data_IF_203544150965
#
_entry.id   IF_203544150965
#
_cell.length_a   1.000
_cell.length_b   1.000
_cell.length_c   1.000
_cell.angle_alpha   90.00
_cell.angle_beta   90.00
_cell.angle_gamma   90.00
#
_symmetry.space_group_name_H-M   'P 1'
#
loop_
_entity.id
_entity.type
_entity.pdbx_description
1 polymer ?
#
# COMPACT_ATOMS: atom_id res chain seq x y z
N UNK A 1 3.93 10.48 26.75
CA UNK A 1 2.67 11.21 25.91
C UNK A 1 3.55 10.98 24.41
N UNK A 2 2.16 10.75 23.76
CA UNK A 2 2.40 10.87 22.59
C UNK A 2 3.05 11.70 21.82
N UNK A 3 4.03 11.52 21.23
CA UNK A 3 4.65 12.69 20.70
C UNK A 3 4.29 13.03 19.12
N UNK A 4 4.26 11.69 18.53
CA UNK A 4 4.26 12.26 16.76
C UNK A 4 3.92 10.72 16.20
N UNK A 5 3.33 10.38 15.32
CA UNK A 5 3.40 9.07 14.50
C UNK A 5 3.69 9.94 12.78
N UNK A 6 3.62 8.79 11.67
CA UNK A 6 3.79 8.40 10.68
C UNK A 6 2.79 7.69 10.04
N UNK A 7 2.05 8.19 9.41
CA UNK A 7 1.11 7.27 8.57
C UNK A 7 1.33 7.59 6.90
N UNK A 8 1.50 6.48 6.41
CA UNK A 8 2.13 6.30 4.98
C UNK A 8 0.99 5.08 4.32
N UNK A 9 0.55 5.29 3.12
CA UNK A 9 -0.33 4.48 1.99
C UNK A 9 -0.04 4.80 0.64
N UNK A 10 0.64 3.59 0.31
CA UNK A 10 1.00 3.29 -0.85
C UNK A 10 -0.06 2.67 -1.53
N UNK A 11 -0.18 3.20 -3.26
CA UNK A 11 -1.17 2.33 -3.42
C UNK A 11 -0.64 2.30 -4.78
N UNK A 12 -0.34 1.02 -5.48
CA UNK A 12 0.09 0.52 -6.41
C UNK A 12 -0.99 0.04 -7.63
N UNK A 13 -1.25 0.17 -8.52
CA UNK A 13 -2.39 -0.31 -9.47
C UNK A 13 -1.17 -0.49 -10.56
N UNK A 14 -1.04 -1.93 -10.66
CA UNK A 14 -0.75 -2.63 -12.50
C UNK A 14 -1.36 -3.58 -13.04
N UNK A 15 -1.17 -3.16 -14.46
CA UNK A 15 -2.37 -3.60 -15.48
C UNK A 15 -1.20 -3.96 -16.37
N UNK A 16 -1.07 -5.39 -16.40
CA UNK A 16 -0.78 -6.25 -17.76
C UNK A 16 -1.69 -6.90 -18.67
N UNK A 17 -1.64 -6.71 -20.00
CA UNK A 17 -2.77 -6.90 -21.31
C UNK A 17 -2.07 -7.47 -22.26
N UNK A 18 -2.17 -8.51 -22.82
CA UNK A 18 -1.82 -8.94 -24.37
C UNK A 18 -2.35 -8.25 -25.53
N UNK A 19 -1.61 -7.69 -26.40
CA UNK A 19 -2.18 -6.76 -27.61
C UNK A 19 -2.80 -7.86 -28.40
N UNK A 20 -4.47 -6.60 -28.85
CA UNK A 20 -5.18 -7.46 -29.64
C UNK A 20 -6.15 -8.18 -29.07
N UNK A 21 -5.45 -9.63 -28.20
CA UNK A 21 -6.39 -10.49 -27.41
C UNK A 21 -7.20 -9.65 -26.46
N UNK A 22 -6.70 -8.92 -25.64
CA UNK A 22 -7.13 -8.23 -24.45
C UNK A 22 -8.68 -7.25 -25.31
N UNK A 23 -8.73 -7.40 -26.27
CA UNK A 23 -10.14 -6.47 -26.87
C UNK A 23 -11.06 -8.17 -27.63
N UNK A 24 -10.35 -8.53 -27.39
CA UNK A 24 -11.67 -9.62 -27.95
C UNK A 24 -12.95 -10.02 -27.00
N UNK A 25 -14.42 -9.96 -27.53
CA UNK A 25 -15.38 -9.83 -26.91
C UNK A 25 -15.07 -11.63 -26.09
N UNK A 26 -15.98 -11.54 -24.72
CA UNK A 26 -16.40 -13.01 -24.18
C UNK A 26 -14.61 -13.25 -23.54
N UNK A 27 -13.48 -13.44 -24.19
CA UNK A 27 -12.85 -14.15 -23.65
C UNK A 27 -11.42 -13.11 -23.65
N UNK A 28 -11.37 -11.32 -23.81
CA UNK A 28 -10.19 -10.52 -23.40
C UNK A 28 -10.21 -10.64 -22.09
N UNK A 29 -11.08 -11.31 -21.48
CA UNK A 29 -10.72 -11.05 -19.62
C UNK A 29 -9.67 -11.86 -19.45
N UNK A 30 -9.64 -13.29 -19.91
CA UNK A 30 -8.23 -14.43 -19.63
C UNK A 30 -7.13 -14.11 -20.45
N UNK A 31 -7.08 -12.59 -21.10
CA UNK A 31 -5.37 -11.80 -21.53
C UNK A 31 -5.42 -10.88 -20.80
N UNK A 32 -5.72 -10.39 -19.95
CA UNK A 32 -5.75 -9.20 -18.91
C UNK A 32 -4.95 -9.92 -17.19
N UNK A 33 -4.16 -9.32 -16.80
CA UNK A 33 -3.97 -9.32 -15.81
C UNK A 33 -4.01 -7.96 -14.68
N UNK A 34 -4.39 -7.55 -13.73
CA UNK A 34 -4.61 -6.74 -12.98
C UNK A 34 -4.19 -6.84 -11.61
N UNK A 35 -3.06 -6.17 -11.19
CA UNK A 35 -2.30 -6.57 -9.92
C UNK A 35 -3.01 -5.04 -8.58
N UNK A 36 -3.50 -5.52 -7.93
CA UNK A 36 -3.48 -3.91 -7.08
C UNK A 36 -3.17 -4.83 -5.47
N UNK A 37 -2.41 -3.50 -5.01
CA UNK A 37 -1.48 -3.77 -4.47
C UNK A 37 -1.79 -2.61 -3.46
N UNK A 38 -2.00 -2.33 -2.00
CA UNK A 38 -2.46 -1.23 -1.29
C UNK A 38 -1.56 -1.90 0.15
N UNK A 39 -0.37 -1.21 0.88
CA UNK A 39 0.19 -1.11 1.76
C UNK A 39 0.31 0.32 2.80
N UNK A 40 -0.23 -0.38 3.80
CA UNK A 40 -0.53 0.87 4.97
C UNK A 40 0.24 0.43 6.02
N UNK A 41 1.33 1.61 6.61
CA UNK A 41 2.27 1.56 7.10
C UNK A 41 2.15 2.68 8.74
N UNK A 42 1.87 2.33 9.64
CA UNK A 42 1.97 3.33 11.24
C UNK A 42 2.31 2.85 12.09
N UNK A 43 2.97 4.32 12.00
CA UNK A 43 4.27 4.34 13.35
C UNK A 43 3.99 5.18 14.18
N UNK A 44 4.39 4.66 15.55
CA UNK A 44 3.66 5.83 16.03
C UNK A 44 5.58 6.10 17.64
N UNK A 45 5.55 6.87 18.07
CA UNK A 45 6.49 7.61 18.62
C UNK A 45 6.29 8.11 20.15
N UNK A 46 6.47 7.48 21.44
CA UNK A 46 5.94 7.84 22.40
C UNK A 46 7.71 7.60 23.29
N UNK A 47 7.74 9.00 24.02
CA UNK A 47 8.26 8.84 25.04
C UNK A 47 7.84 9.26 26.89
N UNK A 48 8.76 8.84 27.10
CA UNK A 48 8.53 8.56 28.51
C UNK A 48 10.26 9.09 29.35
N UNK A 49 10.17 10.49 30.25
CA UNK A 49 10.90 11.13 30.70
C UNK A 49 11.14 10.73 32.73
N UNK A 50 11.87 10.38 32.85
CA UNK A 50 11.97 10.27 33.81
C UNK A 50 13.04 10.54 35.07
N UNK A 51 12.38 11.40 36.23
CA UNK A 51 13.23 12.50 36.80
C UNK A 51 14.04 11.46 37.76
N UNK A 52 15.68 11.28 37.59
CA UNK A 52 16.73 10.80 38.70
C UNK A 52 16.79 11.40 39.92
N UNK A 53 16.62 11.47 40.81
CA UNK A 53 16.73 12.34 42.03
C UNK A 53 17.90 12.00 42.89
N UNK A 54 19.14 12.82 42.85
CA UNK A 54 20.45 12.31 43.55
C UNK A 54 20.09 12.46 45.27
#
# INVERSE_FOLDING_TARGET
AVIGGVYTENKQDSKSSVPFLSKVPLLGNLFKSTAKEKNKEELLIFINASIVKN
#
